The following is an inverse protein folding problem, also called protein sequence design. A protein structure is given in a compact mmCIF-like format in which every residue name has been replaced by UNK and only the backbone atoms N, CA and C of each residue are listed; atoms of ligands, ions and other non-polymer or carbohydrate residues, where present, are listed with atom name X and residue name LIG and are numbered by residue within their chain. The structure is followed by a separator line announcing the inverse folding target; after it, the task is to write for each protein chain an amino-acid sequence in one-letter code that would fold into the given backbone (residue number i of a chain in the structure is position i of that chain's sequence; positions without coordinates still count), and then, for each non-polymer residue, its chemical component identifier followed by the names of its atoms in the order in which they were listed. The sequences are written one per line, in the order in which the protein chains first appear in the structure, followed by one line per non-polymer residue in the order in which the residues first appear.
data_IF_115586121779
#
_entry.id   IF_115586121779
#
_cell.length_a   1.000
_cell.length_b   1.000
_cell.length_c   1.000
_cell.angle_alpha   90.00
_cell.angle_beta   90.00
_cell.angle_gamma   90.00
#
_symmetry.space_group_name_H-M   'P 1'
#
loop_
_entity.id
_entity.type
_entity.pdbx_description
1 polymer ?
#
# COMPACT_ATOMS: atom_id res chain seq x y z
N UNK A 1 -30.38 -5.33 34.11
CA UNK A 1 -28.88 -5.72 33.38
C UNK A 1 -29.15 -5.70 31.92
N UNK A 2 -27.92 -5.02 31.28
CA UNK A 2 -27.37 -4.32 30.12
C UNK A 2 -27.44 -5.19 29.27
N UNK A 3 -28.19 -4.78 27.69
CA UNK A 3 -28.13 -5.98 26.52
C UNK A 3 -27.21 -5.09 25.86
N UNK A 4 -25.46 -5.62 25.85
CA UNK A 4 -24.75 -5.08 24.93
C UNK A 4 -25.42 -5.50 23.55
N UNK A 5 -25.93 -5.47 22.84
CA UNK A 5 -25.66 -5.56 21.50
C UNK A 5 -24.98 -5.15 20.90
N UNK A 6 -23.48 -6.28 20.58
CA UNK A 6 -22.78 -5.90 19.93
C UNK A 6 -22.76 -6.40 17.82
N UNK A 7 -23.01 -4.78 17.67
CA UNK A 7 -23.00 -4.96 16.24
C UNK A 7 -21.41 -5.63 15.48
N UNK A 8 -21.46 -6.43 15.79
CA UNK A 8 -20.52 -7.45 14.44
C UNK A 8 -21.01 -6.64 12.76
N UNK A 9 -20.81 -5.48 12.74
CA UNK A 9 -20.81 -4.86 11.53
C UNK A 9 -19.72 -5.54 10.15
N UNK A 10 -19.83 -6.25 9.78
CA UNK A 10 -19.49 -6.69 8.14
C UNK A 10 -17.71 -6.71 7.75
N UNK A 11 -17.01 -7.45 8.37
CA UNK A 11 -15.29 -7.83 8.27
C UNK A 11 -15.42 -8.68 7.44
N UNK A 12 -16.35 -9.37 6.88
CA UNK A 12 -16.15 -10.31 6.16
C UNK A 12 -15.78 -10.34 4.40
N UNK A 13 -14.52 -10.60 4.25
CA UNK A 13 -14.24 -10.35 3.06
C UNK A 13 -13.31 -9.33 2.82
N UNK A 14 -13.04 -8.51 3.80
CA UNK A 14 -11.60 -7.78 3.70
C UNK A 14 -10.34 -8.14 3.75
N UNK A 15 -9.84 -7.76 2.53
CA UNK A 15 -8.38 -8.85 2.21
C UNK A 15 -7.16 -7.13 2.73
N UNK A 16 -6.98 -6.66 3.83
CA UNK A 16 -6.17 -5.65 3.90
C UNK A 16 -5.22 -5.32 3.67
N UNK A 17 -4.20 -6.41 3.87
CA UNK A 17 -3.01 -6.62 2.90
C UNK A 17 -3.20 -6.08 1.35
N UNK A 18 -4.00 -7.20 0.89
CA UNK A 18 -3.72 -7.07 -0.77
C UNK A 18 -4.25 -5.75 -1.00
N UNK A 19 -5.68 -5.14 -0.58
CA UNK A 19 -6.53 -3.78 -1.08
C UNK A 19 -5.18 -2.88 -0.82
N UNK A 20 -4.09 -2.69 0.32
CA UNK A 20 -3.12 -1.87 0.52
C UNK A 20 -2.05 -1.72 -0.82
N UNK A 21 -1.41 -3.35 -1.08
CA UNK A 21 -0.52 -3.36 -2.29
C UNK A 21 -1.21 -2.93 -3.54
N UNK A 22 -2.23 -3.00 -4.32
CA UNK A 22 -3.39 -2.48 -4.81
C UNK A 22 -3.25 -1.02 -5.45
N UNK A 23 -3.26 -0.23 -3.79
CA UNK A 23 -3.15 1.03 -4.03
C UNK A 23 -2.18 1.71 -4.58
N UNK A 24 -1.07 1.05 -4.23
CA UNK A 24 -0.05 1.35 -4.50
C UNK A 24 0.66 1.42 -6.00
N UNK A 25 -0.18 0.15 -6.35
CA UNK A 25 0.07 -0.06 -7.88
C UNK A 25 -0.57 1.17 -8.98
N UNK A 26 -2.35 1.14 -8.55
CA UNK A 26 -2.89 2.25 -8.56
C UNK A 26 -2.08 3.58 -8.83
N UNK A 27 -1.50 3.83 -7.64
CA UNK A 27 -0.55 5.16 -7.45
C UNK A 27 0.17 5.29 -8.37
N UNK A 28 1.17 4.25 -8.61
CA UNK A 28 2.67 4.28 -9.80
C UNK A 28 2.15 4.25 -10.87
N UNK A 29 0.94 3.78 -11.32
CA UNK A 29 0.35 4.00 -12.72
C UNK A 29 0.00 4.74 -12.78
N UNK A 30 -0.79 5.94 -12.12
CA UNK A 30 -1.52 6.96 -12.41
C UNK A 30 -0.56 7.94 -12.31
N UNK A 31 0.43 7.88 -12.14
CA UNK A 31 1.31 9.31 -11.95
C UNK A 31 2.88 8.36 -13.22
N UNK A 32 3.42 9.76 -13.61
CA UNK A 32 4.45 9.49 -14.87
C UNK A 32 5.55 10.08 -14.80
N UNK A 33 6.28 10.24 -13.39
CA UNK A 33 7.08 10.20 -12.72
C UNK A 33 7.53 9.58 -11.29
N UNK A 34 8.93 8.90 -11.86
CA UNK A 34 8.81 8.03 -10.34
C UNK A 34 8.93 8.40 -8.79
N UNK A 35 8.12 7.62 -8.16
CA UNK A 35 8.07 8.06 -6.66
C UNK A 35 8.85 7.74 -5.53
N UNK A 36 9.30 8.28 -4.67
CA UNK A 36 10.40 7.82 -3.28
C UNK A 36 9.11 7.29 -2.67
N UNK A 37 10.01 6.55 -1.59
CA UNK A 37 9.22 6.09 -0.78
C UNK A 37 8.22 6.85 0.28
N UNK A 38 8.81 7.96 0.77
CA UNK A 38 8.37 9.12 1.55
C UNK A 38 7.13 9.84 0.82
N UNK A 39 7.26 9.99 -0.76
CA UNK A 39 5.67 10.38 -1.25
C UNK A 39 4.54 9.52 -1.79
N UNK A 40 4.93 7.92 -1.86
CA UNK A 40 3.90 6.58 -1.59
C UNK A 40 3.78 7.02 -0.42
N UNK A 41 4.44 6.80 0.58
CA UNK A 41 3.62 7.09 2.06
C UNK A 41 2.85 7.94 2.60
N UNK A 42 3.30 9.17 1.72
CA UNK A 42 2.11 10.49 1.87
C UNK A 42 0.75 10.33 1.31
N UNK A 43 0.86 9.60 -0.40
CA UNK A 43 -0.03 9.66 -1.13
C UNK A 43 -0.92 8.65 -0.54
N UNK A 44 -0.53 7.67 -0.34
CA UNK A 44 -1.36 6.27 0.32
C UNK A 44 -1.92 6.53 1.86
N UNK A 45 -1.20 7.62 2.46
CA UNK A 45 -1.59 8.21 3.88
C UNK A 45 -1.32 6.97 5.13
N UNK A 46 -0.03 6.18 4.95
CA UNK A 46 0.07 4.92 5.52
C UNK A 46 2.01 5.36 6.04
N UNK A 47 2.30 4.49 7.31
CA UNK A 47 3.99 4.56 7.39
C UNK A 47 4.86 3.80 6.66
N UNK A 48 5.91 4.91 6.54
CA UNK A 48 6.95 4.25 5.68
C UNK A 48 7.48 2.87 5.95
N UNK A 49 7.11 2.25 7.25
CA UNK A 49 7.77 0.90 7.19
C UNK A 49 5.98 0.08 6.94
N UNK A 50 5.44 0.13 6.50
CA UNK A 50 4.40 -0.40 5.68
C UNK A 50 4.56 -0.48 4.50
N UNK A 51 4.33 0.51 4.13
CA UNK A 51 4.84 0.83 2.45
C UNK A 51 6.33 0.25 2.20
N UNK A 52 7.36 0.47 2.68
CA UNK A 52 8.69 -0.09 2.22
C UNK A 52 8.34 -1.75 2.05
N UNK A 53 7.22 -2.39 3.29
CA UNK A 53 7.11 -4.32 3.11
C UNK A 53 6.47 -4.64 1.98
N UNK A 54 5.42 -3.43 1.30
CA UNK A 54 4.62 -3.51 -0.14
C UNK A 54 5.50 -3.27 -1.09
N UNK A 55 6.27 -2.59 -1.44
CA UNK A 55 7.48 -2.14 -2.33
C UNK A 55 8.31 -3.14 -2.44
N UNK A 56 8.92 -3.75 -1.50
CA UNK A 56 9.95 -5.16 -1.00
C UNK A 56 8.60 -6.44 -1.90
N UNK A 57 7.84 -6.80 -1.88
CA UNK A 57 6.91 -7.80 -2.19
C UNK A 57 6.31 -7.41 -3.61
N UNK A 58 6.08 -6.28 -4.11
CA UNK A 58 5.45 -5.84 -5.37
C UNK A 58 7.11 -5.95 -6.04
N UNK A 59 8.39 -5.06 -5.79
CA UNK A 59 9.32 -5.44 -6.34
C UNK A 59 10.09 -6.79 -6.80
N UNK A 60 10.33 -7.83 -5.49
CA UNK A 60 10.79 -9.51 -5.59
C UNK A 60 9.99 -9.74 -6.34
N UNK A 61 7.98 -9.23 -7.19
CA UNK A 61 7.42 -10.50 -8.38
C UNK A 61 7.56 -9.19 -8.94
N UNK A 62 8.39 -8.27 -9.50
CA UNK A 62 8.58 -7.63 -10.72
C UNK A 62 7.05 -6.62 -11.27
N UNK A 63 6.53 -6.60 -10.06
CA UNK A 63 4.94 -5.43 -9.95
C UNK A 63 5.76 -4.18 -10.35
N UNK A 64 6.96 -4.03 -9.86
CA UNK A 64 6.94 -2.68 -10.09
C UNK A 64 8.78 -2.33 -10.32
N UNK A 65 9.26 -1.89 -10.79
CA UNK A 65 11.15 -1.31 -10.45
C UNK A 65 11.26 -0.83 -9.94
N UNK A 66 12.77 -0.82 -9.28
CA UNK A 66 13.49 0.33 -8.56
C UNK A 66 14.67 1.07 -9.29
N UNK A 67 14.26 2.32 -9.73
CA UNK A 67 15.85 3.21 -10.53
C UNK A 67 16.80 3.05 -9.34
N UNK A 68 17.89 2.61 -10.11
CA UNK A 68 18.89 2.11 -9.15
C UNK A 68 19.51 3.12 -8.94
N UNK A 69 19.51 4.72 -9.41
CA UNK A 69 20.02 6.00 -9.00
C UNK A 69 19.72 6.62 -8.21
N UNK A 70 17.82 6.34 -8.07
CA UNK A 70 17.12 7.69 -6.91
C UNK A 70 16.31 6.64 -5.88
N UNK A 71 16.40 5.96 -5.53
CA UNK A 71 15.72 4.68 -4.85
C UNK A 71 13.57 4.82 -5.20
N UNK A 72 13.46 5.51 -6.40
CA UNK A 72 11.93 5.40 -7.06
C UNK A 72 11.70 4.46 -7.56
N UNK A 73 9.87 4.41 -7.46
CA UNK A 73 9.79 3.37 -8.09
C UNK A 73 8.55 3.77 -9.20
N UNK A 74 8.43 3.31 -10.12
CA UNK A 74 7.62 2.65 -11.37
C UNK A 74 7.05 1.48 -11.14
#
# INVERSE_FOLDING_TARGET
MPSETKSAKNTAYAAPALEKGLDILELLSSVSQPMGLSDISQAVGRSKSEIFRMLHVLERRHYIERAQANDLYT
#
